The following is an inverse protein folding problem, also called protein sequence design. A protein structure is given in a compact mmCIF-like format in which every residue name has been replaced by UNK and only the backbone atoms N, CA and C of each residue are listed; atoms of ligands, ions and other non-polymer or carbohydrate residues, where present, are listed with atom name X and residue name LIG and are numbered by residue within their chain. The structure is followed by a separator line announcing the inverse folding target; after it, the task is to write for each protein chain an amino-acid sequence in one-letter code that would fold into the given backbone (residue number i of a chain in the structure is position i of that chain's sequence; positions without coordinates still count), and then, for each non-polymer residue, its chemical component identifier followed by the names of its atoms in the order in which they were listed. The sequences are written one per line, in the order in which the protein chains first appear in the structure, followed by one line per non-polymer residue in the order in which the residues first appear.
data_IF_427918568713
#
_entry.id   IF_427918568713
#
_cell.length_a   1.000
_cell.length_b   1.000
_cell.length_c   1.000
_cell.angle_alpha   90.00
_cell.angle_beta   90.00
_cell.angle_gamma   90.00
#
_symmetry.space_group_name_H-M   'P 1'
#
loop_
_entity.id
_entity.type
_entity.pdbx_description
1 polymer ?
#
# COMPACT_ATOMS: atom_id res chain seq x y z
N UNK A 1 -15.36 -6.07 2.43
CA UNK A 1 -14.90 -4.37 1.71
C UNK A 1 -16.39 -3.64 2.32
N UNK A 2 -16.73 -3.39 3.37
CA UNK A 2 -18.10 -2.96 4.15
C UNK A 2 -17.07 -1.21 4.73
N UNK A 3 -16.10 -1.70 5.26
CA UNK A 3 -15.30 -0.29 5.92
C UNK A 3 -14.87 0.65 5.13
N UNK A 4 -14.31 -0.16 3.80
CA UNK A 4 -14.16 1.17 2.76
C UNK A 4 -15.45 1.80 2.16
N UNK A 5 -16.51 1.09 1.89
CA UNK A 5 -17.41 1.92 1.84
C UNK A 5 -17.84 2.72 2.47
N UNK A 6 -17.66 2.13 3.73
CA UNK A 6 -18.08 3.57 4.80
C UNK A 6 -17.20 4.57 5.32
N UNK A 7 -15.96 4.62 4.99
CA UNK A 7 -15.00 5.81 4.58
C UNK A 7 -15.13 6.54 3.62
N UNK A 8 -15.92 5.68 2.24
CA UNK A 8 -15.80 6.86 1.15
C UNK A 8 -17.41 7.47 1.60
N UNK A 9 -18.22 6.63 2.49
CA UNK A 9 -19.21 7.94 3.18
C UNK A 9 -19.27 9.18 4.08
N UNK A 10 -18.62 8.88 4.52
CA UNK A 10 -17.96 9.38 5.85
C UNK A 10 -17.60 10.69 4.79
N UNK A 11 -16.77 10.50 4.03
CA UNK A 11 -16.04 11.73 3.45
C UNK A 11 -17.22 12.78 2.55
N UNK A 12 -18.05 11.65 2.14
CA UNK A 12 -18.81 12.35 1.50
C UNK A 12 -20.04 13.32 2.69
N UNK A 13 -20.09 12.88 3.55
CA UNK A 13 -21.22 13.26 4.45
C UNK A 13 -20.32 14.33 5.60
N UNK A 14 -19.56 14.04 5.98
CA UNK A 14 -18.68 14.55 7.18
C UNK A 14 -17.09 15.46 6.53
N UNK A 15 -17.11 15.24 5.02
CA UNK A 15 -15.58 15.77 4.84
C UNK A 15 -15.54 17.13 4.91
N UNK A 16 -14.79 18.21 5.11
CA UNK A 16 -14.51 19.16 4.96
C UNK A 16 -14.08 20.07 3.84
N UNK A 17 -14.25 20.84 2.76
CA UNK A 17 -14.11 21.43 2.01
C UNK A 17 -12.39 21.77 2.11
N UNK A 18 -11.16 21.32 1.63
CA UNK A 18 -10.04 21.54 1.28
C UNK A 18 -9.39 22.07 -0.26
N UNK A 19 -8.14 22.82 -0.41
CA UNK A 19 -7.44 23.27 -1.44
C UNK A 19 -6.39 22.55 -1.30
N UNK A 20 -5.95 22.41 -2.53
CA UNK A 20 -4.52 20.94 -2.15
C UNK A 20 -4.10 21.47 -3.89
N UNK A 21 -3.08 21.11 -3.58
CA UNK A 21 -1.41 21.27 -4.40
C UNK A 21 -2.03 21.26 -6.12
N UNK A 22 -2.96 20.71 -6.31
CA UNK A 22 -3.23 20.41 -7.98
C UNK A 22 -4.02 21.07 -8.26
N UNK A 23 -4.88 22.28 -7.24
CA UNK A 23 -6.19 23.16 -7.43
C UNK A 23 -7.35 22.48 -7.38
N UNK A 24 -7.40 21.31 -7.55
CA UNK A 24 -8.68 20.44 -7.63
C UNK A 24 -10.03 20.60 -6.95
N UNK A 25 -8.98 20.96 -5.59
CA UNK A 25 -9.40 20.77 -4.14
C UNK A 25 -10.49 19.44 -3.64
N UNK A 26 -10.43 19.48 -2.55
CA UNK A 26 -10.92 18.20 -1.99
C UNK A 26 -12.01 18.05 -0.84
N UNK A 27 -12.89 17.07 -0.83
CA UNK A 27 -13.22 17.13 0.41
C UNK A 27 -12.60 15.59 1.50
N UNK A 28 -12.08 16.02 2.49
CA UNK A 28 -11.06 15.36 3.68
C UNK A 28 -11.71 15.41 4.72
N UNK A 29 -11.69 14.13 5.55
CA UNK A 29 -11.55 13.87 7.12
C UNK A 29 -10.39 13.63 7.74
N UNK A 30 -9.94 13.90 8.78
CA UNK A 30 -8.66 13.91 9.83
C UNK A 30 -8.85 12.68 10.59
N UNK A 31 -7.99 11.22 10.81
CA UNK A 31 -8.18 10.56 11.15
C UNK A 31 -9.30 9.00 10.53
N UNK A 32 -9.01 8.37 10.90
CA UNK A 32 -9.85 6.82 10.07
C UNK A 32 -8.96 5.73 10.37
N UNK A 33 -9.57 4.12 10.53
CA UNK A 33 -8.82 3.45 10.62
C UNK A 33 -9.85 2.65 10.14
N UNK A 34 -9.58 1.44 9.29
CA UNK A 34 -9.94 0.28 8.41
C UNK A 34 -9.31 -1.17 9.30
N UNK A 35 -10.26 -2.02 9.23
CA UNK A 35 -9.30 -3.36 9.80
C UNK A 35 -9.83 -4.35 8.46
N UNK A 36 -9.06 -5.46 7.92
CA UNK A 36 -9.20 -6.26 7.40
C UNK A 36 -8.95 -7.76 7.77
N UNK A 37 -9.61 -9.04 7.97
CA UNK A 37 -9.11 -9.69 8.18
C UNK A 37 -8.80 -10.58 6.89
N UNK A 38 -7.20 -11.02 6.80
CA UNK A 38 -6.70 -11.68 5.96
C UNK A 38 -7.33 -13.19 5.83
N UNK A 39 -7.66 -13.81 6.77
CA UNK A 39 -8.24 -14.77 6.81
C UNK A 39 -9.43 -15.42 5.84
N UNK A 40 -10.11 -14.15 5.99
CA UNK A 40 -11.86 -14.44 4.80
C UNK A 40 -11.18 -13.65 3.38
N UNK A 41 -10.15 -13.90 3.16
CA UNK A 41 -9.74 -13.44 1.90
C UNK A 41 -8.95 -12.40 1.48
N UNK A 42 -8.28 -12.33 0.14
CA UNK A 42 -7.48 -11.17 -0.85
C UNK A 42 -8.52 -9.67 -0.45
N UNK A 43 -8.20 -8.50 0.55
CA UNK A 43 -9.23 -7.49 0.43
C UNK A 43 -8.59 -6.87 -0.79
N UNK A 44 -9.14 -7.34 -2.24
CA UNK A 44 -8.71 -6.67 -3.66
C UNK A 44 -10.21 -5.79 -3.81
N UNK A 45 -10.37 -4.64 -3.88
CA UNK A 45 -11.93 -4.25 -3.88
C UNK A 45 -12.39 -5.08 -5.12
N UNK A 46 -13.96 -5.17 -4.80
CA UNK A 46 -14.83 -5.73 -5.99
C UNK A 46 -15.67 -4.86 -6.27
N UNK A 47 -15.80 -3.70 -5.76
CA UNK A 47 -16.94 -2.66 -6.06
C UNK A 47 -16.32 -2.20 -7.54
N UNK A 48 -15.01 -2.14 -7.42
CA UNK A 48 -14.41 -1.61 -8.71
C UNK A 48 -13.36 -2.44 -9.28
N UNK A 49 -12.72 -2.83 -10.75
CA UNK A 49 -11.56 -3.90 -10.86
C UNK A 49 -10.51 -2.66 -11.25
N UNK A 50 -9.50 -2.86 -10.29
CA UNK A 50 -8.14 -2.12 -10.02
C UNK A 50 -7.56 -3.55 -10.75
N UNK A 51 -5.93 -2.86 -11.09
CA UNK A 51 -5.31 -3.42 -11.98
C UNK A 51 -3.91 -4.20 -10.85
N UNK A 52 -4.65 -5.42 -10.74
CA UNK A 52 -3.11 -6.04 -9.87
C UNK A 52 -2.06 -6.55 -10.10
N UNK A 53 -1.90 -6.59 -11.25
CA UNK A 53 -0.15 -6.37 -11.74
C UNK A 53 0.63 -4.91 -11.47
N UNK A 54 0.18 -3.70 -11.48
CA UNK A 54 0.75 -2.89 -11.01
C UNK A 54 0.93 -2.12 -9.81
N UNK A 55 0.30 -3.16 -9.00
CA UNK A 55 0.23 -3.75 -7.54
C UNK A 55 1.15 -4.54 -7.16
N UNK A 56 1.28 -5.84 -7.83
CA UNK A 56 2.44 -6.45 -7.36
C UNK A 56 3.90 -5.84 -7.30
N UNK A 57 3.81 -5.41 -9.40
CA UNK A 57 5.18 -5.10 -9.74
C UNK A 57 5.53 -3.52 -8.76
N UNK A 58 4.74 -2.74 -8.44
CA UNK A 58 5.06 -1.70 -7.62
C UNK A 58 5.69 -2.35 -6.04
N UNK A 59 5.12 -3.18 -5.54
CA UNK A 59 5.20 -3.54 -4.03
C UNK A 59 7.31 -4.75 -4.47
N UNK A 60 6.88 -5.57 -5.27
CA UNK A 60 8.05 -6.35 -5.79
C UNK A 60 9.84 -5.09 -6.10
N UNK A 61 8.94 -3.92 -6.50
CA UNK A 61 10.25 -2.92 -6.98
C UNK A 61 10.35 -2.51 -5.63
N UNK A 62 9.10 -2.12 -4.66
CA UNK A 62 9.69 -1.43 -3.27
C UNK A 62 10.86 -2.38 -2.65
N UNK A 63 10.52 -3.21 -2.38
CA UNK A 63 11.31 -4.69 -1.98
C UNK A 63 13.11 -5.07 -2.02
N UNK A 64 12.92 -4.47 -3.58
CA UNK A 64 14.23 -4.49 -4.29
C UNK A 64 15.21 -3.49 -3.87
N UNK A 65 14.63 -2.11 -3.39
CA UNK A 65 15.40 -1.09 -2.94
C UNK A 65 15.01 0.22 -4.14
N UNK A 66 14.76 -0.28 -5.21
CA UNK A 66 14.80 0.33 -6.31
C UNK A 66 14.22 1.71 -6.13
N UNK A 67 14.34 2.77 -7.14
CA UNK A 67 14.16 4.11 -7.09
C UNK A 67 13.85 4.58 -8.33
N UNK A 68 14.11 3.72 -9.79
CA UNK A 68 14.49 4.16 -11.12
C UNK A 68 13.20 3.13 -11.56
N UNK A 69 12.33 3.94 -11.74
CA UNK A 69 10.88 3.13 -13.19
C UNK A 69 11.05 2.75 -14.13
N UNK A 70 12.69 1.98 -14.38
CA UNK A 70 12.36 1.29 -15.44
C UNK A 70 11.84 0.22 -15.23
N UNK A 71 12.24 -0.39 -14.57
CA UNK A 71 11.93 -1.96 -14.02
C UNK A 71 10.14 -1.89 -14.06
N UNK A 72 9.36 -0.89 -13.75
CA UNK A 72 7.66 -0.76 -13.90
C UNK A 72 7.61 -0.78 -15.37
N UNK A 73 8.29 0.46 -15.90
CA UNK A 73 8.62 -0.02 -17.43
C UNK A 73 8.73 -0.71 -17.93
N UNK A 74 9.14 -1.83 -18.01
CA UNK A 74 9.41 -2.98 -18.78
C UNK A 74 8.42 -3.82 -18.28
N UNK A 75 7.81 -3.82 -17.18
CA UNK A 75 7.02 -4.47 -16.74
C UNK A 75 5.32 -4.14 -17.05
N UNK A 76 5.40 -2.75 -17.79
CA UNK A 76 4.06 -2.17 -18.34
C UNK A 76 3.33 -1.68 -17.31
N UNK A 77 4.24 -0.85 -16.12
CA UNK A 77 3.25 -0.54 -15.07
C UNK A 77 4.02 1.11 -15.32
N UNK A 78 2.73 2.28 -15.37
CA UNK A 78 3.02 3.12 -15.60
C UNK A 78 2.42 4.53 -14.33
N UNK A 79 2.53 3.55 -13.21
CA UNK A 79 1.98 4.64 -12.11
C UNK A 79 2.65 5.58 -11.32
N UNK A 80 4.26 5.90 -12.02
CA UNK A 80 4.77 6.41 -11.44
C UNK A 80 6.00 7.41 -12.12
N UNK A 81 5.13 7.15 -14.01
CA UNK A 81 5.80 8.34 -14.61
C UNK A 81 5.79 9.52 -15.06
N UNK A 82 4.64 10.22 -14.02
CA UNK A 82 4.66 11.68 -14.12
C UNK A 82 5.39 12.06 -13.03
N UNK A 83 6.07 11.05 -12.17
CA UNK A 83 6.97 12.17 -11.08
C UNK A 83 8.37 11.60 -11.39
N UNK A 84 8.72 10.83 -12.17
CA UNK A 84 9.94 10.59 -12.44
C UNK A 84 11.04 11.35 -13.29
N UNK A 85 11.97 11.84 -12.91
CA UNK A 85 13.10 12.72 -13.75
C UNK A 85 12.99 12.18 -15.53
N UNK A 86 13.95 12.81 -16.23
CA UNK A 86 13.89 12.29 -17.48
C UNK A 86 14.93 10.94 -17.53
N UNK A 87 15.69 10.61 -16.62
CA UNK A 87 16.51 9.49 -16.49
C UNK A 87 15.56 8.44 -15.65
N UNK A 88 14.85 8.38 -15.51
CA UNK A 88 13.61 7.74 -14.70
C UNK A 88 13.98 7.76 -13.32
N UNK A 89 14.39 8.45 -12.69
CA UNK A 89 14.65 8.92 -11.17
C UNK A 89 13.68 9.60 -10.21
N UNK A 90 13.69 9.14 -9.29
CA UNK A 90 12.65 9.42 -8.10
C UNK A 90 13.07 9.83 -6.76
N UNK A 91 14.04 9.68 -7.20
CA UNK A 91 15.03 9.94 -5.10
C UNK A 91 15.06 8.97 -4.64
N UNK A 92 15.34 9.09 -3.08
CA UNK A 92 15.25 8.10 -2.14
C UNK A 92 14.01 7.89 -1.42
N UNK A 93 13.36 7.37 -2.60
CA UNK A 93 11.77 6.96 -1.87
C UNK A 93 11.21 6.01 -1.58
N UNK A 94 10.23 5.43 -1.09
CA UNK A 94 10.13 4.18 -0.39
C UNK A 94 11.04 2.61 -0.30
N UNK A 95 11.14 2.33 -1.69
CA UNK A 95 12.35 1.76 -1.20
C UNK A 95 13.31 1.62 -0.94
N UNK A 96 14.23 2.74 -1.04
CA UNK A 96 15.22 3.04 -0.93
C UNK A 96 15.28 3.25 0.67
N UNK A 97 14.53 4.14 1.07
CA UNK A 97 14.54 3.67 2.87
C UNK A 97 13.95 2.77 3.48
N UNK A 98 12.98 1.87 2.84
CA UNK A 98 13.09 0.07 3.59
C UNK A 98 14.43 -0.46 3.28
N UNK A 99 15.09 -0.42 2.45
CA UNK A 99 16.09 -1.56 1.81
C UNK A 99 17.51 -0.43 2.02
N UNK A 100 17.76 0.45 1.82
CA UNK A 100 19.15 1.12 1.99
C UNK A 100 18.59 2.48 2.88
N UNK A 101 18.37 2.41 3.73
CA UNK A 101 18.44 3.83 4.90
C UNK A 101 19.76 4.55 5.60
N UNK A 102 19.92 5.40 5.12
CA UNK A 102 22.14 5.58 5.19
C UNK A 102 21.53 5.97 6.86
N UNK A 103 22.22 5.54 7.54
CA UNK A 103 22.41 5.63 9.11
C UNK A 103 23.46 6.90 8.94
N UNK A 104 23.44 7.45 10.47
CA UNK A 104 24.87 8.34 10.90
C UNK A 104 26.32 8.54 10.63
N UNK A 105 26.79 7.49 10.25
CA UNK A 105 28.32 7.21 10.04
C UNK A 105 28.19 6.59 8.47
N UNK A 106 27.32 6.91 7.50
CA UNK A 106 26.50 6.24 6.28
C UNK A 106 26.78 5.01 5.86
N UNK A 107 26.39 4.11 7.15
CA UNK A 107 26.24 2.65 6.76
C UNK A 107 24.82 2.70 5.67
N UNK A 108 24.81 1.23 5.64
CA UNK A 108 23.06 1.01 4.68
C UNK A 108 22.39 0.15 6.01
N UNK A 109 20.94 0.94 6.22
CA UNK A 109 20.27 -0.10 7.10
C UNK A 109 19.12 -0.73 6.39
N UNK A 110 19.14 -1.95 6.65
CA UNK A 110 18.13 -2.69 5.55
C UNK A 110 16.45 -3.02 6.56
N UNK A 111 15.83 -2.13 6.58
CA UNK A 111 14.39 -2.04 7.31
C UNK A 111 13.82 -3.39 7.09
N UNK A 112 13.69 -4.08 6.15
CA UNK A 112 13.00 -4.98 5.67
C UNK A 112 13.55 -6.32 6.37
N UNK A 113 14.79 -6.14 5.84
CA UNK A 113 15.57 -8.09 7.05
C UNK A 113 15.57 -7.53 8.31
N UNK A 114 15.74 -6.46 9.06
CA UNK A 114 16.18 -5.96 10.35
C UNK A 114 14.48 -7.14 10.87
N UNK A 115 13.63 -6.62 10.38
CA UNK A 115 11.84 -6.83 10.88
C UNK A 115 11.85 -8.43 10.16
N UNK A 116 11.91 -9.23 9.46
CA UNK A 116 12.34 -10.58 9.02
C UNK A 116 13.22 -10.81 10.05
N UNK A 117 13.99 -10.75 10.45
CA UNK A 117 15.34 -11.63 11.58
C UNK A 117 14.19 -11.28 12.86
N UNK A 118 14.05 -10.36 12.81
CA UNK A 118 13.19 -10.04 14.33
C UNK A 118 11.98 -10.77 14.72
N UNK A 119 11.35 -10.80 13.98
CA UNK A 119 9.92 -11.43 13.60
C UNK A 119 10.13 -13.19 14.20
N UNK A 120 11.42 -13.42 13.69
CA UNK A 120 11.67 -14.78 13.56
C UNK A 120 12.27 -15.09 15.32
N UNK A 121 13.26 -14.13 15.58
CA UNK A 121 13.86 -13.92 16.58
C UNK A 121 13.28 -13.97 17.56
N UNK A 122 12.60 -12.88 18.08
CA UNK A 122 11.54 -12.28 19.04
C UNK A 122 10.42 -11.67 18.85
N UNK A 123 9.51 -12.69 18.51
CA UNK A 123 8.09 -12.45 17.26
C UNK A 123 7.09 -11.03 18.39
N UNK A 124 7.02 -11.17 20.08
CA UNK A 124 7.06 -10.30 20.99
C UNK A 124 7.35 -8.66 20.98
N UNK A 125 8.17 -8.58 20.17
CA UNK A 125 9.06 -7.28 20.09
C UNK A 125 7.54 -6.37 19.67
N UNK A 126 7.95 -5.08 20.15
CA UNK A 126 6.95 -4.09 19.68
C UNK A 126 7.92 -2.64 19.18
N UNK A 127 9.09 -3.98 18.33
CA UNK A 127 9.53 -2.49 17.24
C UNK A 127 10.07 -3.14 15.74
N UNK A 128 8.78 -3.98 15.75
CA UNK A 128 8.71 -4.81 14.54
C UNK A 128 8.42 -3.65 13.56
N UNK A 129 8.93 -2.43 12.82
CA UNK A 129 8.52 -1.45 12.33
C UNK A 129 9.30 -1.11 11.16
N UNK A 130 8.84 -0.42 9.75
CA UNK A 130 9.71 0.41 8.73
C UNK A 130 9.19 1.15 8.80
N UNK A 131 9.67 2.09 8.17
CA UNK A 131 9.93 3.73 8.03
C UNK A 131 10.58 4.39 6.52
N UNK A 132 9.41 4.85 6.13
CA UNK A 132 9.45 5.89 4.83
C UNK A 132 10.06 7.30 5.03
N UNK A 133 9.70 7.55 6.08
CA UNK A 133 9.88 9.21 6.60
C UNK A 133 10.98 9.21 7.44
N UNK A 134 12.11 9.71 6.11
CA UNK A 134 13.25 10.43 6.48
C UNK A 134 13.48 11.55 6.43
N UNK A 135 13.16 12.67 7.54
CA UNK A 135 13.67 13.50 7.61
C UNK A 135 14.62 14.57 6.56
N UNK A 136 15.46 14.11 6.81
CA UNK A 136 16.76 13.95 6.25
C UNK A 136 16.75 14.36 4.58
N UNK A 137 16.12 13.37 3.92
CA UNK A 137 15.98 12.75 2.72
C UNK A 137 14.51 13.52 1.79
N UNK A 138 13.77 13.76 2.63
CA UNK A 138 12.64 14.35 1.93
C UNK A 138 12.84 15.72 1.10
N UNK A 139 13.34 16.94 1.28
CA UNK A 139 13.61 17.46 -0.03
C UNK A 139 14.42 16.83 -1.21
N UNK A 140 14.99 15.63 -0.89
CA UNK A 140 15.24 14.79 -2.51
C UNK A 140 14.69 13.91 -2.99
N UNK A 141 13.45 13.74 -2.99
CA UNK A 141 12.47 12.51 -3.14
C UNK A 141 11.60 13.89 -4.22
N UNK A 142 11.19 12.99 -5.07
CA UNK A 142 10.57 13.41 -5.83
C UNK A 142 8.75 13.48 -5.66
N UNK A 143 8.52 13.04 -4.98
CA UNK A 143 7.23 12.60 -3.80
C UNK A 143 7.60 12.47 -2.43
N UNK A 144 7.61 13.24 -1.71
CA UNK A 144 7.09 12.54 0.11
C UNK A 144 6.48 11.68 0.29
N UNK A 145 6.48 10.54 1.11
CA UNK A 145 6.06 9.31 0.91
C UNK A 145 4.74 9.88 2.03
N UNK A 146 3.67 9.11 1.26
CA UNK A 146 1.75 9.19 1.87
C UNK A 146 2.13 8.26 2.83
N UNK A 147 2.20 6.83 2.72
CA UNK A 147 2.90 5.78 3.27
C UNK A 147 3.84 5.63 4.12
N UNK A 148 3.66 6.63 5.34
CA UNK A 148 4.73 7.22 6.14
C UNK A 148 5.84 5.73 6.93
N UNK A 149 5.17 4.82 7.57
CA UNK A 149 5.59 3.68 7.84
C UNK A 149 4.26 2.55 8.42
N UNK A 150 4.96 1.45 8.56
CA UNK A 150 4.20 -0.03 9.34
C UNK A 150 4.77 -0.50 10.07
N UNK A 151 3.74 -1.14 10.97
CA UNK A 151 4.16 -2.02 12.15
C UNK A 151 3.87 -3.43 11.45
N UNK A 152 4.46 -4.24 12.17
CA UNK A 152 3.80 -5.83 12.28
C UNK A 152 3.98 -6.24 14.08
N UNK A 153 2.73 -7.16 13.92
CA UNK A 153 2.64 -7.51 15.49
C UNK A 153 1.97 -8.93 15.46
N UNK A 154 2.81 -9.72 16.00
CA UNK A 154 2.74 -11.62 16.31
C UNK A 154 1.53 -11.83 17.35
N UNK A 155 0.54 -12.22 17.21
CA UNK A 155 -0.45 -12.91 18.31
C UNK A 155 -0.74 -14.15 17.75
N UNK A 156 -0.23 -15.05 18.59
CA UNK A 156 -1.45 -16.56 18.10
C UNK A 156 -0.79 -17.79 17.40
N UNK A 157 0.41 -17.56 16.45
CA UNK A 157 0.93 -17.68 15.41
C UNK A 157 0.27 -16.95 14.46
N UNK A 158 0.05 -15.68 14.75
CA UNK A 158 -0.52 -14.61 12.84
C UNK A 158 0.41 -13.54 13.19
N UNK A 159 0.75 -13.06 11.96
CA UNK A 159 1.13 -11.67 11.67
C UNK A 159 0.42 -10.97 11.02
N UNK A 160 0.08 -10.00 11.93
CA UNK A 160 -0.36 -8.64 11.30
C UNK A 160 0.23 -7.07 10.85
N UNK A 161 0.25 -6.33 10.22
CA UNK A 161 0.41 -5.38 9.74
C UNK A 161 -0.58 -4.10 9.59
N UNK A 162 0.20 -3.00 10.85
CA UNK A 162 -0.92 -1.97 10.94
C UNK A 162 0.06 -0.68 9.73
N UNK A 163 -0.69 0.10 8.97
CA UNK A 163 -0.24 1.17 8.00
C UNK A 163 -0.72 2.45 8.98
N UNK A 164 0.35 3.63 8.74
CA UNK A 164 -0.04 5.30 8.62
C UNK A 164 0.56 5.38 7.53
N UNK A 165 -0.95 6.27 7.53
CA UNK A 165 -0.69 6.94 5.95
C UNK A 165 -0.90 8.30 6.04
N UNK A 166 -0.32 9.14 5.65
CA UNK A 166 -0.57 10.77 6.17
C UNK A 166 -1.55 11.68 5.48
N UNK A 167 -1.44 11.03 4.34
CA UNK A 167 -2.46 11.57 3.26
C UNK A 167 -2.83 10.39 1.98
N UNK A 168 -4.31 10.07 1.73
CA UNK A 168 -5.01 9.43 1.04
C UNK A 168 -5.60 10.08 0.08
N UNK A 169 -5.26 9.94 -1.46
CA UNK A 169 -6.71 9.43 -2.16
C UNK A 169 -7.00 8.65 -1.94
N UNK A 170 -8.88 8.59 -1.16
CA UNK A 170 -9.32 7.00 -1.17
C UNK A 170 -10.04 6.55 -2.45
N UNK A 171 -10.10 7.23 -3.32
CA UNK A 171 -10.80 7.03 -4.47
C UNK A 171 -9.68 6.56 -5.50
N UNK A 172 -8.25 6.86 -5.88
CA UNK A 172 -7.77 6.20 -6.81
C UNK A 172 -6.49 5.51 -5.76
N UNK A 173 -5.70 5.81 -4.80
CA UNK A 173 -4.92 5.77 -3.77
C UNK A 173 -5.55 4.36 -2.88
N UNK A 174 -5.62 4.77 -1.96
CA UNK A 174 -6.34 3.63 -0.94
C UNK A 174 -6.74 2.71 -1.71
N UNK A 175 -7.76 1.90 -2.81
CA UNK A 175 -7.25 0.55 -2.96
C UNK A 175 -6.33 -0.12 -3.25
N UNK A 176 -5.12 0.69 -3.65
CA UNK A 176 -3.82 0.26 -3.83
C UNK A 176 -3.03 -0.35 -3.19
N UNK A 177 -3.08 0.59 -2.34
CA UNK A 177 -2.16 0.12 -0.63
C UNK A 177 -2.73 -0.28 0.13
N UNK A 178 -4.82 -0.97 0.24
CA UNK A 178 -4.79 -1.87 0.71
C UNK A 178 -4.40 -3.52 0.26
N UNK A 179 -4.38 -3.49 -1.31
CA UNK A 179 -4.15 -4.84 -1.74
C UNK A 179 -2.69 -4.79 -1.51
N UNK A 180 -2.12 -3.53 -1.67
CA UNK A 180 -0.43 -3.89 -1.58
C UNK A 180 0.10 -4.02 -0.41
N UNK A 181 -0.06 -3.69 0.90
CA UNK A 181 0.18 -4.23 2.16
C UNK A 181 -0.66 -5.09 3.08
N UNK A 182 -1.51 -5.88 2.62
CA UNK A 182 -2.62 -7.04 2.74
C UNK A 182 -1.02 -8.32 1.70
N UNK A 183 -0.70 -7.98 0.62
CA UNK A 183 0.04 -8.73 -0.28
C UNK A 183 1.49 -8.89 0.89
N UNK A 184 1.97 -7.68 1.31
CA UNK A 184 3.05 -7.92 2.32
C UNK A 184 2.89 -8.55 3.14
N UNK A 185 1.89 -8.33 4.13
CA UNK A 185 1.29 -9.17 5.04
C UNK A 185 1.75 -10.81 4.79
N UNK A 186 0.81 -11.47 3.92
CA UNK A 186 1.11 -12.29 3.45
C UNK A 186 2.16 -13.10 2.96
N UNK A 187 3.05 -12.26 2.06
CA UNK A 187 4.56 -12.42 1.52
C UNK A 187 5.19 -12.49 3.01
N UNK A 188 5.30 -11.53 4.27
CA UNK A 188 5.56 -11.96 5.38
C UNK A 188 5.60 -12.83 6.37
N UNK A 189 4.48 -13.10 6.17
CA UNK A 189 3.88 -14.27 7.11
C UNK A 189 4.40 -15.51 6.37
N UNK A 190 4.42 -15.61 5.40
CA UNK A 190 5.31 -17.00 4.75
C UNK A 190 6.09 -17.72 5.20
N UNK A 191 7.05 -16.15 4.65
CA UNK A 191 8.63 -16.23 4.98
C UNK A 191 9.00 -16.30 6.56
N UNK A 192 7.82 -16.06 7.56
CA UNK A 192 8.25 -16.20 9.01
C UNK A 192 7.29 -17.07 9.64
N UNK A 193 6.81 -18.12 8.57
CA UNK A 193 5.93 -19.03 9.00
C UNK A 193 4.93 -19.32 10.32
N UNK A 194 4.20 -17.89 9.45
CA UNK A 194 3.63 -17.33 10.41
C UNK A 194 2.46 -17.66 9.67
N UNK A 195 1.25 -17.78 10.23
CA UNK A 195 -0.18 -17.32 9.83
C UNK A 195 -0.63 -15.95 9.29
N UNK A 196 -1.71 -15.45 8.43
CA UNK A 196 -1.84 -14.14 8.19
C UNK A 196 -2.71 -13.69 8.54
N UNK A 197 -2.53 -12.65 9.74
CA UNK A 197 -3.80 -12.06 10.81
C UNK A 197 -4.51 -10.84 9.98
N UNK A 198 -4.30 -9.83 10.40
CA UNK A 198 -5.43 -8.44 9.84
C UNK A 198 -4.41 -7.59 9.35
N UNK A 199 -4.52 -6.53 8.13
CA UNK A 199 -4.23 -5.51 7.88
C UNK A 199 -5.13 -4.30 8.83
N UNK A 200 -4.12 -3.69 8.77
CA UNK A 200 -5.03 -2.47 9.74
C UNK A 200 -4.58 -0.80 8.82
N UNK A 201 -5.44 -0.50 8.39
CA UNK A 201 -5.15 0.86 7.55
C UNK A 201 -5.69 2.49 8.34
N UNK A 202 -4.54 2.93 9.23
CA UNK A 202 -5.01 4.17 9.69
C UNK A 202 -4.66 5.41 9.01
N UNK A 203 -5.12 6.28 8.66
CA UNK A 203 -5.45 7.40 8.11
C UNK A 203 -5.14 8.97 8.90
N UNK A 204 -4.30 9.50 8.49
CA UNK A 204 -4.35 11.21 8.78
C UNK A 204 -5.30 12.01 7.92
N UNK A 205 -5.04 12.41 7.04
CA UNK A 205 -5.46 13.60 5.91
C UNK A 205 -6.11 12.15 4.65
N UNK A 206 -7.52 11.95 4.76
CA UNK A 206 -8.15 10.68 4.13
C UNK A 206 -9.29 11.51 3.28
N UNK A 207 -8.88 11.76 1.76
CA UNK A 207 -9.66 12.94 1.08
C UNK A 207 -10.30 11.79 -0.15
N UNK A 208 -11.12 12.50 -1.11
CA UNK A 208 -11.91 12.52 -2.63
C UNK A 208 -11.71 13.82 -2.75
N UNK A 209 -10.57 13.94 -4.05
CA UNK A 209 -11.10 14.71 -4.93
C UNK A 209 -12.39 15.35 -5.53
N UNK A 210 -12.44 16.91 -5.76
CA UNK A 210 -13.95 17.03 -6.24
C UNK A 210 -13.93 16.50 -7.67
N UNK A 211 -13.48 16.25 -8.48
CA UNK A 211 -13.29 15.56 -9.78
C UNK A 211 -14.07 13.65 -9.86
N UNK A 212 -13.76 13.40 -8.55
CA UNK A 212 -13.83 11.92 -8.12
C UNK A 212 -15.62 11.63 -7.26
N UNK A 213 -15.88 12.89 -6.92
CA UNK A 213 -17.22 12.51 -6.19
C UNK A 213 -17.95 12.07 -7.11
N UNK A 214 -18.92 11.97 -7.86
CA UNK A 214 -19.38 11.11 -8.87
C UNK A 214 -19.16 9.91 -8.97
N UNK A 215 -18.13 9.68 -9.72
CA UNK A 215 -17.77 8.17 -9.57
C UNK A 215 -17.39 7.21 -8.04
N UNK A 216 -17.45 8.06 -6.89
CA UNK A 216 -17.48 8.05 -5.78
C UNK A 216 -19.18 7.53 -5.38
N UNK A 217 -19.95 8.07 -5.75
CA UNK A 217 -21.01 7.76 -5.55
C UNK A 217 -22.00 6.77 -6.67
N UNK A 218 -21.59 6.67 -7.90
CA UNK A 218 -21.52 5.10 -8.48
C UNK A 218 -20.69 4.43 -7.88
N UNK A 219 -20.06 4.31 -7.18
CA UNK A 219 -18.76 2.99 -6.75
C UNK A 219 -20.05 3.30 -5.37
N UNK A 220 -20.82 3.79 -4.73
CA UNK A 220 -21.33 2.78 -3.39
C UNK A 220 -22.63 2.53 -3.89
N UNK A 221 -22.97 2.74 -5.06
CA UNK A 221 -24.57 2.28 -5.34
C UNK A 221 -23.86 0.62 -5.45
N UNK A 222 -23.26 0.54 -5.62
CA UNK A 222 -22.31 -1.15 -6.55
C UNK A 222 -22.19 -1.97 -4.97
N UNK A 223 -22.81 -3.12 -4.94
CA UNK A 223 -22.95 -4.07 -3.51
C UNK A 223 -21.55 -4.91 -3.78
N UNK A 224 -20.92 -4.98 -2.66
CA UNK A 224 -19.44 -5.47 -2.51
C UNK A 224 -19.92 -7.10 -3.04
N UNK A 225 -18.92 -7.80 -3.55
CA UNK A 225 -18.86 -9.31 -4.40
C UNK A 225 -17.89 -9.87 -3.32
N UNK A 226 -17.94 -11.45 -3.20
CA UNK A 226 -17.20 -12.11 -2.11
C UNK A 226 -15.92 -11.67 -2.64
N UNK A 227 -14.50 -12.09 -1.73
CA UNK A 227 -13.09 -11.64 -1.65
C UNK A 227 -12.92 -12.51 -2.05
N UNK A 228 -12.03 -11.98 -3.82
CA UNK A 228 -10.83 -13.19 -4.06
C UNK A 228 -9.84 -13.94 -3.18
N UNK A 229 -9.20 -14.69 -3.55
CA UNK A 229 -8.10 -15.71 -2.87
C UNK A 229 -6.67 -15.19 -3.30
N UNK A 230 -5.81 -14.64 -2.85
CA UNK A 230 -4.50 -15.07 -3.30
C UNK A 230 -3.45 -16.55 -2.80
N UNK A 231 -3.07 -16.98 -3.69
CA UNK A 231 -2.06 -18.04 -3.62
C UNK A 231 -0.86 -17.28 -4.19
N UNK A 232 0.40 -17.87 -3.16
CA UNK A 232 1.43 -17.44 -2.59
C UNK A 232 2.37 -18.53 -3.48
N UNK A 233 3.39 -18.42 -4.28
CA UNK A 233 4.23 -20.10 -4.00
C UNK A 233 4.51 -20.33 -3.27
N UNK A 234 4.66 -21.47 -2.45
CA UNK A 234 4.76 -21.39 -0.70
C UNK A 234 6.66 -22.23 -0.59
N UNK A 235 6.77 -22.31 -1.98
CA UNK A 235 8.36 -22.60 -2.14
C UNK A 235 9.40 -21.50 -1.85
N UNK A 236 9.28 -20.56 -1.63
CA UNK A 236 9.56 -19.10 -1.74
C UNK A 236 10.01 -18.83 0.09
N UNK A 237 11.44 -18.49 0.17
CA UNK A 237 11.87 -18.70 1.35
C UNK A 237 12.07 -17.35 1.82
N UNK A 238 12.75 -16.22 1.35
CA UNK A 238 13.32 -14.80 0.80
C UNK A 238 12.09 -13.76 0.76
N UNK A 239 11.53 -12.79 1.64
CA UNK A 239 11.21 -11.84 0.97
C UNK A 239 11.41 -11.16 -0.46
N UNK A 240 12.66 -11.15 -0.75
CA UNK A 240 13.31 -11.09 -1.93
C UNK A 240 13.70 -11.17 -2.80
N UNK A 241 12.96 -12.75 -2.98
CA UNK A 241 13.19 -13.55 -3.70
C UNK A 241 11.72 -13.58 -4.25
N UNK A 242 10.93 -13.54 -4.26
CA UNK A 242 9.63 -12.94 -4.63
C UNK A 242 9.10 -12.88 -6.20
N UNK A 243 9.03 -13.37 -7.11
CA UNK A 243 8.82 -12.46 -8.36
C UNK A 243 7.21 -12.52 -9.28
N UNK A 244 6.64 -11.72 -10.10
CA UNK A 244 5.50 -11.94 -10.26
C UNK A 244 4.76 -12.57 -10.68
N UNK A 245 5.32 -13.87 -10.91
CA UNK A 245 4.62 -15.21 -11.40
C UNK A 245 4.57 -16.28 -9.96
N UNK A 246 4.81 -16.03 -8.25
CA UNK A 246 4.77 -16.35 -7.32
C UNK A 246 3.37 -15.76 -6.83
N UNK A 247 2.84 -15.24 -7.57
CA UNK A 247 1.56 -14.85 -7.36
C UNK A 247 0.33 -15.03 -8.02
N UNK A 248 -1.14 -15.40 -7.90
CA UNK A 248 -2.33 -16.24 -8.00
C UNK A 248 -3.28 -15.75 -7.36
N UNK A 249 -3.97 -14.80 -8.26
CA UNK A 249 -5.05 -14.47 -8.06
C UNK A 249 -6.70 -15.37 -8.65
N UNK A 250 -7.03 -16.00 -7.47
CA UNK A 250 -8.47 -16.74 -7.61
C UNK A 250 -9.74 -16.19 -7.13
N UNK A 251 -10.53 -16.30 -8.38
CA UNK A 251 -12.15 -15.97 -7.84
C UNK A 251 -12.45 -14.95 -7.96
N UNK A 252 -11.85 -13.74 -8.52
CA UNK A 252 -11.65 -12.45 -8.71
C UNK A 252 -12.79 -11.84 -9.66
N UNK A 253 -13.92 -11.79 -9.20
CA UNK A 253 -15.22 -11.17 -9.86
C UNK A 253 -15.54 -9.69 -9.56
N UNK A 254 -14.77 -8.45 -10.23
CA UNK A 254 -15.18 -7.43 -9.67
C UNK A 254 -16.31 -6.97 -10.69
N UNK A 255 -17.02 -5.69 -10.20
CA UNK A 255 -17.84 -4.72 -10.63
C UNK A 255 -17.14 -4.25 -12.45
N UNK A 256 -17.17 -3.51 -13.00
CA UNK A 256 -16.46 -2.76 -13.89
C UNK A 256 -15.98 -1.63 -13.51
N UNK A 257 -14.19 -1.13 -14.12
CA UNK A 257 -13.42 -0.46 -13.91
C UNK A 257 -14.47 0.70 -13.87
N UNK A 258 -14.20 2.17 -13.25
CA UNK A 258 -14.76 3.56 -13.01
C UNK A 258 -13.70 4.35 -13.34
N UNK A 259 -13.26 4.81 -14.55
CA UNK A 259 -12.56 5.96 -14.51
C UNK A 259 -12.39 6.88 -14.44
N UNK A 260 -11.16 7.66 -13.51
CA UNK A 260 -11.31 9.01 -12.60
C UNK A 260 -9.85 9.57 -13.82
N UNK A 261 -10.41 10.78 -13.66
CA UNK A 261 -8.41 11.76 -13.93
C UNK A 261 -7.90 10.90 -12.42
N UNK A 262 -6.50 11.60 -12.80
CA UNK A 262 -5.32 11.52 -11.96
C UNK A 262 -5.61 12.84 -11.44
N UNK A 263 -4.97 13.50 -10.38
CA UNK A 263 -5.21 15.18 -9.80
C UNK A 263 -3.37 15.51 -9.60
N UNK A 264 -2.97 15.68 -10.41
CA UNK A 264 -1.06 15.73 -10.44
C UNK A 264 -0.70 17.61 -10.39
#
# INVERSE_FOLDING_TARGET
MQQYKDLLRRILDEGDPKADRTGTGTLSVFGHQMRFDLSQGFPLLTTKKLHLKSIIHELLWFLQGETNVRYLKENGVKIWDEWADESGELGPIYGHQWRCWTGPNGESIDQIQQVVDQIRRNPDSRRLIVSAWNVADIPKMALPPCHLLFQFYVAGGRLSCQLYQRSADVFLGVPFNIASYSLLTLMMAQVCELEAGEFVHTFGDAHLYNNHLEQTREQLGREPRPLPQMRINSDVRSIFDFSYQDFELVNYDPHPHIPAPIAV
#
